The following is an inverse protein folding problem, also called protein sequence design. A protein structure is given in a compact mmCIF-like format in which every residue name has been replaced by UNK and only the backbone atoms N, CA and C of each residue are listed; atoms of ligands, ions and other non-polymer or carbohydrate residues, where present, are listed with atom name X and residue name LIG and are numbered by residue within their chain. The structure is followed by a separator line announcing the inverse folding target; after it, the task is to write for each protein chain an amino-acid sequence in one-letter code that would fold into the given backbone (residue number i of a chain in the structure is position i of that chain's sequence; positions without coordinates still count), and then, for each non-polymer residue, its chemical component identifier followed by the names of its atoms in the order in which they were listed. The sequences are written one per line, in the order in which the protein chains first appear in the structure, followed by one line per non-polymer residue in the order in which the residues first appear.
data_IF_896726858521
#
_entry.id   IF_896726858521
#
_cell.length_a   1.000
_cell.length_b   1.000
_cell.length_c   1.000
_cell.angle_alpha   90.00
_cell.angle_beta   90.00
_cell.angle_gamma   90.00
#
_symmetry.space_group_name_H-M   'P 1'
#
loop_
_entity.id
_entity.type
_entity.pdbx_description
1 polymer ?
#
# COMPACT_ATOMS: atom_id res chain seq x y z
N UNK A 1 36.27 3.05 -31.51
CA UNK A 1 36.35 2.25 -30.09
C UNK A 1 35.10 3.01 -29.58
N UNK A 2 34.25 3.24 -31.02
CA UNK A 2 33.05 4.35 -30.42
C UNK A 2 32.03 3.31 -31.41
N UNK A 3 32.46 2.14 -31.95
CA UNK A 3 30.78 1.89 -32.40
C UNK A 3 31.08 0.06 -31.59
N UNK A 4 31.05 0.17 -30.98
CA UNK A 4 30.74 -1.41 -30.05
C UNK A 4 30.10 -0.81 -28.67
N UNK A 5 29.90 0.26 -27.90
CA UNK A 5 29.09 1.22 -27.36
C UNK A 5 27.83 1.20 -27.36
N UNK A 6 27.76 1.09 -28.76
CA UNK A 6 25.69 1.44 -29.16
C UNK A 6 25.51 0.17 -29.30
N UNK A 7 26.30 -0.78 -29.71
CA UNK A 7 25.49 -2.79 -29.42
C UNK A 7 25.01 -3.28 -28.13
N UNK A 8 25.64 -2.76 -27.21
CA UNK A 8 25.31 -3.05 -25.66
C UNK A 8 24.26 -2.50 -24.66
N UNK A 9 23.92 -0.84 -25.29
CA UNK A 9 23.17 0.20 -24.86
C UNK A 9 21.18 -0.58 -25.47
N UNK A 10 21.75 -1.50 -26.64
CA UNK A 10 20.10 -1.35 -26.99
C UNK A 10 19.76 -3.04 -26.39
N UNK A 11 20.50 -4.36 -25.15
CA UNK A 11 19.68 -5.49 -25.10
C UNK A 11 19.76 -5.40 -23.44
N UNK A 12 19.47 -4.28 -23.01
CA UNK A 12 18.83 -4.04 -21.58
C UNK A 12 17.76 -2.92 -21.84
N UNK A 13 16.80 -3.34 -23.02
CA UNK A 13 15.18 -3.54 -22.80
C UNK A 13 14.96 -4.67 -22.14
N UNK A 14 14.56 -4.64 -20.89
CA UNK A 14 14.11 -5.44 -19.91
C UNK A 14 12.58 -5.71 -20.92
N UNK A 15 12.88 -6.22 -21.70
CA UNK A 15 11.09 -7.26 -21.88
C UNK A 15 10.63 -7.09 -20.64
N UNK A 16 10.05 -6.40 -20.22
CA UNK A 16 8.94 -6.29 -19.21
C UNK A 16 7.87 -6.93 -19.08
N UNK A 17 7.98 -8.62 -18.90
CA UNK A 17 7.41 -9.29 -19.00
C UNK A 17 5.87 -9.22 -18.82
N UNK A 18 4.96 -8.73 -19.59
CA UNK A 18 3.44 -7.93 -18.91
C UNK A 18 3.03 -9.46 -18.32
N UNK A 19 2.90 -9.05 -17.15
CA UNK A 19 2.10 -10.10 -16.18
C UNK A 19 0.74 -10.10 -16.58
N UNK A 20 0.24 -10.60 -17.79
CA UNK A 20 -1.09 -10.23 -17.62
C UNK A 20 -1.64 -11.84 -17.94
N UNK A 21 -3.17 -11.65 -17.63
CA UNK A 21 -4.07 -13.07 -17.65
C UNK A 21 -5.11 -12.63 -18.96
N UNK A 22 -5.15 -13.78 -19.35
CA UNK A 22 -5.82 -13.90 -20.68
C UNK A 22 -6.86 -14.40 -20.28
N UNK A 23 -8.53 -13.73 -20.30
CA UNK A 23 -9.27 -14.86 -20.03
C UNK A 23 -10.18 -14.56 -21.13
N UNK A 24 -10.44 -15.69 -21.42
CA UNK A 24 -11.22 -16.12 -22.69
C UNK A 24 -12.75 -16.60 -22.59
N UNK A 25 -13.67 -16.72 -23.00
CA UNK A 25 -14.76 -17.04 -23.17
C UNK A 25 -14.64 -18.91 -23.32
N UNK A 26 -15.32 -19.68 -23.17
CA UNK A 26 -14.99 -20.69 -23.44
C UNK A 26 -15.50 -21.36 -25.16
N UNK A 27 -16.21 -20.58 -25.65
CA UNK A 27 -16.51 -20.56 -26.87
C UNK A 27 -15.59 -19.67 -27.72
N UNK A 28 -14.29 -19.20 -27.31
CA UNK A 28 -13.61 -18.24 -27.58
C UNK A 28 -13.47 -17.17 -28.83
N UNK A 29 -14.56 -16.50 -28.62
CA UNK A 29 -15.44 -15.51 -29.11
C UNK A 29 -15.04 -14.10 -28.53
N UNK A 30 -14.38 -14.02 -27.52
CA UNK A 30 -14.29 -13.08 -26.46
C UNK A 30 -13.22 -13.06 -25.61
N UNK A 31 -12.25 -12.06 -25.50
CA UNK A 31 -11.34 -12.56 -24.55
C UNK A 31 -10.88 -11.18 -23.63
N UNK A 32 -10.72 -10.84 -22.52
CA UNK A 32 -9.92 -9.55 -22.00
C UNK A 32 -8.93 -9.97 -21.67
N UNK A 33 -7.68 -9.31 -21.81
CA UNK A 33 -6.17 -9.33 -21.09
C UNK A 33 -6.13 -8.30 -20.33
N UNK A 34 -6.12 -8.94 -19.00
CA UNK A 34 -5.90 -7.81 -17.61
C UNK A 34 -4.61 -7.85 -17.54
N UNK A 35 -4.28 -6.48 -17.37
CA UNK A 35 -2.72 -6.18 -17.09
C UNK A 35 -2.70 -5.37 -15.52
N UNK A 36 -1.30 -5.50 -15.23
CA UNK A 36 -1.44 -4.42 -14.25
C UNK A 36 -1.16 -3.12 -13.50
N UNK A 37 -0.38 -2.84 -15.40
CA UNK A 37 -0.23 -1.07 -15.63
C UNK A 37 -1.39 -0.63 -16.63
N UNK A 38 -1.50 0.39 -16.60
CA UNK A 38 -2.57 1.15 -17.55
C UNK A 38 -2.12 0.80 -19.03
N UNK A 39 -2.88 0.48 -19.79
CA UNK A 39 -4.09 0.13 -19.95
C UNK A 39 -4.27 -0.92 -19.23
N UNK A 40 -5.36 -1.02 -18.06
CA UNK A 40 -5.56 -2.38 -17.00
C UNK A 40 -6.07 -3.01 -18.30
N UNK A 41 -6.67 -3.08 -18.73
CA UNK A 41 -7.35 -4.64 -19.90
C UNK A 41 -7.32 -4.04 -20.99
N UNK A 42 -7.27 -4.73 -22.14
CA UNK A 42 -7.31 -5.32 -23.73
C UNK A 42 -8.60 -6.07 -23.85
N UNK A 43 -8.95 -5.74 -24.70
CA UNK A 43 -10.13 -6.43 -25.43
C UNK A 43 -9.98 -6.76 -26.59
N UNK A 44 -10.37 -8.45 -27.33
CA UNK A 44 -10.10 -9.19 -28.12
C UNK A 44 -11.45 -9.30 -28.43
N UNK A 45 -12.41 -9.82 -30.04
CA UNK A 45 -12.98 -10.50 -30.67
C UNK A 45 -12.57 -10.92 -31.82
N UNK A 46 -11.73 -10.98 -32.09
CA UNK A 46 -11.28 -11.79 -33.36
C UNK A 46 -10.47 -13.39 -32.77
N UNK A 47 -11.45 -14.00 -33.25
CA UNK A 47 -11.84 -15.47 -32.86
C UNK A 47 -10.18 -16.27 -33.42
N UNK A 48 -9.41 -15.89 -34.56
CA UNK A 48 -8.28 -16.45 -34.76
C UNK A 48 -7.22 -15.82 -33.98
N UNK A 49 -7.08 -14.43 -33.57
CA UNK A 49 -6.26 -14.19 -32.52
C UNK A 49 -6.01 -14.20 -31.12
N UNK A 50 -7.69 -14.65 -30.83
CA UNK A 50 -8.09 -15.45 -29.59
C UNK A 50 -7.43 -16.61 -29.30
N UNK A 51 -7.79 -17.76 -30.33
CA UNK A 51 -7.19 -19.02 -30.45
C UNK A 51 -5.57 -18.72 -30.54
N UNK A 52 -4.85 -17.92 -31.26
CA UNK A 52 -3.25 -17.96 -31.21
C UNK A 52 -3.01 -17.66 -29.62
N UNK A 53 -3.26 -16.47 -29.23
CA UNK A 53 -3.16 -16.41 -27.62
C UNK A 53 -3.54 -16.94 -26.81
N UNK A 54 -4.80 -17.96 -26.53
CA UNK A 54 -4.75 -19.08 -25.78
C UNK A 54 -4.16 -20.46 -26.29
N UNK A 55 -3.54 -20.59 -27.53
CA UNK A 55 -1.99 -21.42 -27.79
C UNK A 55 -1.24 -21.34 -27.43
N UNK A 56 -0.95 -20.04 -27.63
CA UNK A 56 0.58 -19.28 -27.58
C UNK A 56 0.99 -19.36 -26.70
N UNK A 57 0.05 -18.66 -25.67
CA UNK A 57 0.51 -17.94 -24.28
C UNK A 57 1.00 -19.33 -22.98
N UNK A 58 1.28 -18.83 -21.75
CA UNK A 58 1.83 -20.07 -20.58
C UNK A 58 0.17 -20.66 -20.64
N UNK A 59 0.17 -22.02 -20.27
CA UNK A 59 -0.92 -22.07 -19.87
C UNK A 59 -1.31 -21.81 -18.40
N UNK A 60 -0.59 -20.94 -17.52
CA UNK A 60 -0.97 -20.36 -15.98
C UNK A 60 -1.47 -18.95 -16.44
N UNK A 61 -1.31 -18.19 -17.28
CA UNK A 61 -1.48 -17.17 -17.68
C UNK A 61 -3.24 -17.25 -18.35
N UNK A 62 -3.52 -18.11 -18.63
CA UNK A 62 -4.90 -18.39 -19.45
C UNK A 62 -5.95 -18.67 -18.53
N UNK A 63 -7.38 -18.59 -19.06
CA UNK A 63 -8.41 -19.08 -17.93
C UNK A 63 -9.39 -18.50 -19.18
N UNK A 64 -10.27 -19.78 -19.04
CA UNK A 64 -11.72 -20.42 -19.51
C UNK A 64 -12.75 -19.99 -18.93
N UNK A 65 -13.48 -18.90 -19.25
CA UNK A 65 -14.88 -18.44 -18.14
C UNK A 65 -15.97 -18.51 -19.02
N UNK A 66 -17.20 -18.89 -18.23
CA UNK A 66 -18.29 -18.71 -18.97
C UNK A 66 -18.55 -17.38 -19.57
N UNK A 67 -19.25 -17.85 -20.97
CA UNK A 67 -19.70 -16.33 -21.67
C UNK A 67 -20.20 -15.04 -20.83
N UNK A 68 -20.81 -15.27 -20.22
CA UNK A 68 -22.00 -14.32 -19.22
C UNK A 68 -20.84 -13.51 -18.49
N UNK A 69 -19.51 -14.27 -17.50
CA UNK A 69 -18.53 -13.68 -17.33
C UNK A 69 -18.03 -12.84 -18.03
N UNK A 70 -17.10 -13.47 -19.10
CA UNK A 70 -16.27 -12.59 -20.03
C UNK A 70 -17.01 -11.38 -20.47
N UNK A 71 -18.57 -11.44 -21.01
CA UNK A 71 -18.98 -10.32 -20.95
C UNK A 71 -18.85 -9.26 -19.64
N UNK A 72 -19.29 -9.40 -19.11
CA UNK A 72 -19.21 -8.46 -17.33
C UNK A 72 -18.02 -7.82 -17.59
N UNK A 73 -16.61 -8.78 -17.57
CA UNK A 73 -15.36 -8.43 -17.45
C UNK A 73 -15.58 -7.38 -18.39
N UNK A 74 -15.71 -7.69 -19.81
CA UNK A 74 -15.98 -6.78 -21.12
C UNK A 74 -16.34 -5.27 -20.92
N UNK A 75 -17.73 -5.39 -20.24
CA UNK A 75 -18.78 -3.78 -20.16
C UNK A 75 -17.66 -3.58 -19.10
N UNK A 76 -16.46 -4.17 -17.81
CA UNK A 76 -16.54 -2.95 -16.74
C UNK A 76 -15.05 -2.56 -17.90
N UNK A 77 -14.16 -3.31 -18.40
CA UNK A 77 -12.92 -2.92 -19.59
C UNK A 77 -13.28 -1.77 -20.07
N UNK A 78 -14.45 -1.96 -21.02
CA UNK A 78 -14.90 -0.32 -21.61
C UNK A 78 -15.24 0.37 -20.61
N UNK A 79 -16.43 0.36 -19.67
CA UNK A 79 -16.47 1.49 -18.65
C UNK A 79 -15.19 1.53 -18.08
N UNK A 80 -14.27 1.27 -17.73
CA UNK A 80 -12.66 1.56 -17.37
C UNK A 80 -12.19 2.63 -18.58
N UNK A 81 -11.92 2.43 -19.24
CA UNK A 81 -11.60 2.77 -20.33
C UNK A 81 -12.32 4.50 -20.73
N UNK A 82 -13.16 4.34 -20.50
CA UNK A 82 -14.27 5.79 -20.80
C UNK A 82 -13.50 6.69 -19.47
N UNK A 83 -13.53 6.18 -18.58
CA UNK A 83 -13.21 7.29 -17.42
C UNK A 83 -11.78 7.54 -17.09
N UNK A 84 -11.19 6.39 -18.25
CA UNK A 84 -9.41 6.50 -18.45
C UNK A 84 -8.68 8.52 -18.60
N UNK A 85 -9.59 9.52 -18.46
CA UNK A 85 -9.07 11.03 -18.48
C UNK A 85 -8.83 11.24 -17.06
N UNK A 86 -9.59 11.54 -15.91
CA UNK A 86 -9.78 11.61 -14.54
C UNK A 86 -9.89 10.90 -13.96
N UNK A 87 -9.11 9.33 -13.48
CA UNK A 87 -8.78 8.68 -12.81
C UNK A 87 -7.08 9.22 -11.79
N UNK A 88 -7.55 9.09 -10.25
CA UNK A 88 -6.58 9.50 -9.37
C UNK A 88 -5.36 8.11 -9.81
N UNK A 89 -4.35 8.47 -9.69
CA UNK A 89 -2.89 7.48 -9.40
C UNK A 89 -3.85 6.24 -8.41
N UNK A 90 -3.75 5.33 -9.13
CA UNK A 90 -4.44 3.78 -8.38
C UNK A 90 -5.56 3.48 -8.56
N UNK A 91 -6.13 4.28 -9.20
CA UNK A 91 -8.14 3.92 -9.82
C UNK A 91 -7.94 2.37 -10.95
N UNK A 92 -7.88 1.26 -10.42
CA UNK A 92 -8.03 0.81 -11.24
C UNK A 92 -9.50 -0.25 -11.48
N UNK A 93 -9.67 -1.28 -11.69
CA UNK A 93 -11.11 -1.97 -12.03
C UNK A 93 -11.39 -2.79 -11.12
N UNK A 94 -12.78 -2.42 -10.59
CA UNK A 94 -13.54 -3.42 -9.20
C UNK A 94 -14.32 -4.34 -10.17
N UNK A 95 -13.82 -5.38 -9.71
CA UNK A 95 -14.40 -7.57 -10.46
C UNK A 95 -15.91 -7.05 -10.56
N UNK A 96 -16.73 -7.37 -12.09
CA UNK A 96 -18.08 -7.03 -12.02
C UNK A 96 -18.80 -7.95 -10.89
N UNK A 97 -19.92 -7.85 -10.58
CA UNK A 97 -20.75 -8.26 -9.77
C UNK A 97 -20.35 -8.62 -8.21
N UNK A 98 -19.22 -7.75 -7.76
CA UNK A 98 -18.33 -7.84 -6.15
C UNK A 98 -18.33 -5.97 -6.32
N UNK A 99 -18.52 -6.15 -4.81
CA UNK A 99 -18.47 -4.44 -4.23
C UNK A 99 -16.75 -3.97 -3.42
N UNK A 100 -16.01 -4.99 -3.23
CA UNK A 100 -14.88 -4.93 -2.98
C UNK A 100 -13.83 -5.54 -3.66
N UNK A 101 -14.15 -6.29 -4.61
CA UNK A 101 -12.80 -6.71 -5.16
C UNK A 101 -12.16 -6.00 -6.47
N UNK A 102 -11.45 -5.16 -5.84
CA UNK A 102 -10.99 -4.15 -6.87
C UNK A 102 -9.83 -2.99 -6.00
N UNK A 103 -9.47 -1.70 -6.09
CA UNK A 103 -9.11 -0.66 -5.60
C UNK A 103 -10.34 0.45 -5.09
N UNK A 104 -10.17 0.01 -3.66
CA UNK A 104 -11.55 1.08 -2.94
C UNK A 104 -12.77 -0.20 -3.08
N UNK A 105 -14.25 0.55 -2.68
CA UNK A 105 -15.21 -0.15 -2.55
C UNK A 105 -16.19 0.38 -3.29
N UNK A 106 -17.29 -0.12 -3.88
CA UNK A 106 -18.24 0.46 -4.31
C UNK A 106 -19.76 0.59 -2.84
N UNK A 107 -19.43 -0.38 -2.38
CA UNK A 107 -20.32 -0.85 -1.38
C UNK A 107 -20.72 0.54 -0.11
N UNK A 108 -21.75 1.03 0.50
CA UNK A 108 -22.34 2.01 1.09
C UNK A 108 -22.34 1.85 1.95
N UNK A 109 -21.88 0.60 2.78
CA UNK A 109 -21.80 -0.12 4.07
C UNK A 109 -21.32 -1.33 4.22
N UNK A 110 -20.88 -1.72 5.16
CA UNK A 110 -20.13 -2.86 5.79
C UNK A 110 -20.47 -4.00 5.34
N UNK A 111 -22.00 -4.43 5.14
CA UNK A 111 -23.09 -5.58 5.33
C UNK A 111 -23.08 -5.44 3.81
N UNK A 112 -22.84 -4.87 2.94
CA UNK A 112 -23.27 -4.60 1.21
C UNK A 112 -22.10 -5.09 0.38
N UNK A 113 -22.72 -6.88 0.00
CA UNK A 113 -21.99 -7.17 -0.90
C UNK A 113 -22.49 -6.97 -2.61
N UNK A 114 -22.07 -7.97 -3.44
CA UNK A 114 -22.30 -8.00 -4.91
C UNK A 114 -23.01 -9.32 -4.81
N UNK A 115 -23.09 -9.89 -5.78
CA UNK A 115 -23.86 -10.79 -6.66
C UNK A 115 -23.09 -12.33 -6.23
N UNK A 116 -22.09 -11.82 -6.55
CA UNK A 116 -21.09 -12.87 -6.05
C UNK A 116 -20.45 -12.76 -5.00
N UNK A 117 -21.41 -13.14 -3.83
CA UNK A 117 -21.80 -12.60 -2.12
C UNK A 117 -20.40 -13.41 -1.36
N UNK A 118 -20.11 -14.94 -1.70
CA UNK A 118 -19.01 -15.56 -1.22
C UNK A 118 -17.39 -14.81 -1.19
N UNK A 119 -17.42 -14.54 -2.49
CA UNK A 119 -16.28 -14.15 -3.08
C UNK A 119 -15.93 -12.48 -2.70
N UNK A 120 -16.76 -12.22 -2.62
CA UNK A 120 -16.79 -10.45 -2.61
C UNK A 120 -16.87 -10.43 -1.13
N UNK A 121 -17.47 -10.85 0.20
CA UNK A 121 -16.87 -11.46 1.34
C UNK A 121 -15.47 -11.45 1.86
N UNK A 122 -14.71 -12.17 0.78
CA UNK A 122 -13.38 -12.71 0.70
C UNK A 122 -12.52 -11.13 0.43
N UNK A 123 -12.95 -10.52 -0.29
CA UNK A 123 -12.36 -8.78 -0.45
C UNK A 123 -12.74 -8.41 0.35
N UNK A 124 -14.05 -8.07 1.00
CA UNK A 124 -14.24 -7.09 1.89
C UNK A 124 -13.43 -7.19 3.47
N UNK A 125 -13.38 -8.95 3.62
CA UNK A 125 -12.47 -9.09 5.15
C UNK A 125 -10.93 -8.78 4.45
N UNK A 126 -10.30 -9.01 3.64
CA UNK A 126 -9.27 -7.93 3.22
C UNK A 126 -9.03 -7.21 3.12
N UNK A 127 -10.25 -6.01 2.60
CA UNK A 127 -9.73 -4.98 2.26
C UNK A 127 -9.64 -4.14 4.24
N UNK A 128 -10.44 -5.10 5.30
CA UNK A 128 -10.21 -4.54 6.71
C UNK A 128 -9.45 -5.17 7.10
N UNK A 129 -8.40 -5.10 6.60
CA UNK A 129 -6.72 -5.65 7.19
C UNK A 129 -6.61 -4.96 7.91
N UNK A 130 -6.18 -5.10 9.33
CA UNK A 130 -5.75 -3.90 10.68
C UNK A 130 -4.78 -3.43 10.04
N UNK A 131 -3.47 -3.80 9.15
CA UNK A 131 -2.30 -3.17 9.32
C UNK A 131 -2.04 -3.14 7.73
N UNK A 132 -1.92 -2.31 7.03
CA UNK A 132 -1.82 -1.68 5.76
C UNK A 132 -1.10 -0.53 5.31
N UNK A 133 -0.30 -0.53 4.69
CA UNK A 133 0.66 0.31 3.82
C UNK A 133 -0.33 1.55 2.52
N UNK A 134 -0.69 2.57 2.80
CA UNK A 134 -1.15 2.66 1.54
C UNK A 134 -0.54 3.36 0.68
N UNK A 135 -1.14 3.50 -0.84
CA UNK A 135 0.46 3.98 -1.52
C UNK A 135 0.93 5.45 -1.05
N UNK A 136 2.03 5.16 -1.83
CA UNK A 136 2.88 5.97 -0.87
C UNK A 136 3.52 6.61 0.44
N UNK A 137 2.82 5.55 1.03
CA UNK A 137 2.82 6.07 2.52
C UNK A 137 3.89 4.72 3.52
N UNK A 138 4.94 4.93 4.14
CA UNK A 138 5.78 4.12 5.00
C UNK A 138 5.51 3.79 6.80
N UNK A 139 5.55 2.81 6.82
CA UNK A 139 5.63 2.17 8.59
C UNK A 139 7.00 1.91 8.98
N UNK A 140 7.21 1.61 9.52
CA UNK A 140 8.00 1.17 10.40
C UNK A 140 9.27 0.77 9.68
N UNK A 141 9.85 1.85 8.78
CA UNK A 141 11.18 1.73 7.68
C UNK A 141 10.69 1.03 6.61
N UNK A 142 9.42 0.72 6.41
CA UNK A 142 8.54 -0.26 4.97
C UNK A 142 8.32 1.10 4.37
N UNK A 143 8.42 1.24 3.00
CA UNK A 143 7.96 2.16 2.22
C UNK A 143 6.87 1.44 0.96
N UNK A 144 5.28 1.76 0.90
CA UNK A 144 4.62 1.52 -0.18
C UNK A 144 4.93 2.00 -1.31
N UNK A 145 5.86 2.04 -2.37
CA UNK A 145 5.92 2.43 -3.49
C UNK A 145 5.52 2.12 -4.85
N UNK A 146 4.28 0.95 -4.24
CA UNK A 146 3.42 0.42 -5.16
C UNK A 146 1.92 1.65 -5.60
N UNK A 147 1.18 0.99 -6.62
CA UNK A 147 -0.31 2.41 -6.87
C UNK A 147 -1.11 1.24 -6.05
N UNK A 148 -1.01 0.14 -5.39
CA UNK A 148 -1.68 -0.65 -4.96
C UNK A 148 -1.62 -0.43 -3.28
N UNK A 149 -2.48 -0.75 -1.95
CA UNK A 149 -2.48 -1.00 -1.14
C UNK A 149 -1.92 -1.95 -0.28
N UNK A 150 -0.46 -2.22 0.23
CA UNK A 150 0.42 -3.00 0.99
C UNK A 150 -0.66 -3.68 1.94
N UNK A 151 -0.98 -4.63 2.37
CA UNK A 151 -1.51 -5.54 3.06
C UNK A 151 -0.50 -6.51 4.05
N UNK A 152 -0.83 -7.10 5.50
CA UNK A 152 -0.38 -7.55 5.94
C UNK A 152 0.14 -8.71 5.42
N UNK A 153 1.04 -9.86 5.59
CA UNK A 153 0.84 -11.34 5.14
C UNK A 153 0.33 -12.22 5.71
N UNK A 154 -0.57 -12.05 6.91
CA UNK A 154 -1.58 -13.06 7.36
C UNK A 154 -2.41 -12.63 6.48
N UNK A 155 -2.94 -11.50 6.18
CA UNK A 155 -4.27 -10.87 5.64
C UNK A 155 -4.44 -11.32 4.27
N UNK A 156 -2.96 -11.30 3.52
CA UNK A 156 -3.25 -12.01 2.08
C UNK A 156 -2.95 -13.35 2.13
N UNK A 157 -2.53 -13.98 3.37
CA UNK A 157 -2.82 -15.39 3.51
C UNK A 157 -3.63 -16.14 3.59
N UNK A 158 -5.13 -15.31 4.57
CA UNK A 158 -6.04 -15.35 4.88
C UNK A 158 -6.96 -15.43 2.97
N UNK A 159 -7.02 -14.21 3.50
CA UNK A 159 -7.49 -13.47 2.09
C UNK A 159 -7.31 -15.25 -0.09
N UNK A 160 -5.89 -15.49 0.13
CA UNK A 160 -5.92 -16.53 -0.47
C UNK A 160 -6.78 -17.90 -0.15
N UNK A 161 -6.84 -18.34 1.20
CA UNK A 161 -7.19 -19.37 1.72
C UNK A 161 -8.88 -19.57 1.22
N UNK A 162 -8.95 -18.39 1.24
CA UNK A 162 -10.98 -17.84 1.43
C UNK A 162 -11.31 -18.26 -0.11
N UNK A 163 -10.86 -17.52 -1.30
CA UNK A 163 -10.99 -18.22 -2.18
C UNK A 163 -10.50 -19.70 -2.45
N UNK A 164 -9.07 -20.06 -2.49
CA UNK A 164 -9.15 -21.24 -2.55
C UNK A 164 -10.25 -22.27 -1.61
N UNK A 165 -10.53 -21.88 -1.05
CA UNK A 165 -11.91 -22.87 -0.14
C UNK A 165 -13.10 -22.76 -1.15
N UNK A 166 -13.52 -21.59 -1.77
CA UNK A 166 -14.54 -21.55 -2.33
C UNK A 166 -14.93 -22.24 -3.41
N UNK A 167 -13.85 -22.17 -4.38
CA UNK A 167 -12.78 -23.36 -5.36
C UNK A 167 -14.09 -22.91 -6.92
N UNK A 168 -14.77 -21.56 -7.12
CA UNK A 168 -15.46 -21.25 -8.10
C UNK A 168 -14.58 -20.33 -9.10
N UNK A 169 -14.85 -20.71 -10.46
CA UNK A 169 -14.50 -20.08 -11.66
C UNK A 169 -14.27 -18.46 -11.35
N UNK A 170 -14.84 -18.15 -10.84
CA UNK A 170 -14.97 -16.33 -10.49
C UNK A 170 -14.08 -16.23 -9.18
N UNK A 171 -13.84 -17.08 -7.81
CA UNK A 171 -12.59 -17.34 -6.60
C UNK A 171 -11.22 -17.64 -7.43
N UNK A 172 -11.52 -18.47 -7.91
CA UNK A 172 -9.79 -18.71 -8.64
C UNK A 172 -9.35 -17.71 -9.77
N UNK A 173 -10.52 -16.86 -10.21
CA UNK A 173 -9.85 -16.11 -11.14
C UNK A 173 -9.73 -14.52 -10.66
N UNK A 174 -9.88 -14.14 -9.15
CA UNK A 174 -9.65 -13.37 -8.47
C UNK A 174 -8.47 -13.38 -7.73
N UNK A 175 -8.18 -14.81 -7.56
CA UNK A 175 -6.83 -15.33 -6.62
C UNK A 175 -5.98 -15.21 -7.91
N UNK A 176 -6.33 -15.77 -9.21
CA UNK A 176 -5.03 -15.32 -10.02
C UNK A 176 -4.81 -13.59 -10.50
N UNK A 177 -6.54 -13.01 -10.34
CA UNK A 177 -5.76 -11.30 -10.71
C UNK A 177 -4.73 -10.63 -9.58
N UNK A 178 -5.14 -11.26 -8.15
CA UNK A 178 -4.32 -10.50 -7.40
C UNK A 178 -2.94 -10.86 -7.02
N UNK A 179 -3.08 -12.57 -7.10
CA UNK A 179 -1.73 -13.43 -6.50
C UNK A 179 -1.01 -13.04 -7.69
N UNK A 180 -1.25 -13.39 -9.04
CA UNK A 180 -0.36 -13.58 -10.43
C UNK A 180 -0.25 -12.44 -11.31
N UNK A 181 -1.03 -11.78 -11.63
CA UNK A 181 -1.01 -10.30 -12.21
C UNK A 181 -0.75 -9.11 -11.23
N UNK A 182 -1.09 -8.87 -10.75
CA UNK A 182 -0.92 -7.46 -9.54
C UNK A 182 0.16 -7.66 -8.74
N UNK A 183 0.23 -8.90 -8.10
CA UNK A 183 1.61 -9.25 -6.80
C UNK A 183 2.02 -8.08 -6.18
N UNK A 184 0.96 -7.95 -5.31
CA UNK A 184 1.08 -6.61 -4.61
C UNK A 184 2.07 -7.63 -3.34
N UNK A 185 2.97 -7.06 -3.09
CA UNK A 185 4.12 -7.65 -2.07
C UNK A 185 3.67 -7.16 -0.88
N UNK A 186 3.12 -8.23 0.30
CA UNK A 186 2.75 -8.04 1.44
C UNK A 186 3.79 -7.41 2.66
N UNK A 187 3.88 -7.56 3.42
CA UNK A 187 4.89 -6.94 4.64
C UNK A 187 4.74 -7.96 5.81
N UNK A 188 5.44 -8.21 6.38
CA UNK A 188 5.28 -8.93 8.36
C UNK A 188 6.36 -8.63 9.02
N UNK A 189 6.04 -8.31 10.47
CA UNK A 189 7.79 -8.49 11.09
C UNK A 189 7.98 -10.09 11.20
N UNK A 190 9.12 -9.97 10.81
CA UNK A 190 10.29 -10.92 11.18
C UNK A 190 11.28 -10.91 12.90
N UNK A 191 10.56 -12.04 13.35
CA UNK A 191 11.83 -12.27 14.73
C UNK A 191 12.08 -14.02 14.58
N UNK A 192 13.42 -13.60 15.42
CA UNK A 192 14.78 -13.16 15.02
C UNK A 192 14.64 -12.21 13.67
N UNK A 193 15.43 -10.87 13.75
CA UNK A 193 15.68 -10.27 12.58
C UNK A 193 16.77 -11.31 11.36
N UNK A 194 16.34 -11.33 10.58
CA UNK A 194 17.40 -12.11 9.25
C UNK A 194 18.75 -11.63 9.52
N UNK A 195 19.77 -12.26 9.48
CA UNK A 195 21.29 -11.83 9.08
C UNK A 195 21.37 -10.79 8.15
N UNK A 196 20.46 -10.62 7.21
CA UNK A 196 20.80 -9.98 6.24
C UNK A 196 19.90 -7.99 6.51
N UNK A 197 19.11 -8.33 7.38
CA UNK A 197 17.93 -7.01 8.17
C UNK A 197 18.75 -6.84 9.67
N UNK A 198 19.40 -7.44 10.16
CA UNK A 198 20.43 -7.10 11.73
C UNK A 198 21.21 -6.04 11.10
N UNK A 199 20.92 -4.69 11.08
CA UNK A 199 21.98 -3.81 11.68
C UNK A 199 23.11 -4.46 12.91
N UNK A 200 24.02 -3.91 12.47
CA UNK A 200 24.93 -3.92 13.70
C UNK A 200 24.28 -3.72 15.07
N UNK A 201 23.53 -3.99 15.29
CA UNK A 201 23.14 -3.57 17.07
C UNK A 201 24.25 -4.35 17.72
N UNK A 202 24.79 -2.97 18.12
CA UNK A 202 25.44 -3.32 19.56
C UNK A 202 24.32 -3.17 20.25
N UNK A 203 24.14 -4.96 20.79
CA UNK A 203 23.53 -4.85 22.15
C UNK A 203 24.30 -3.95 23.24
N UNK A 204 23.46 -2.73 23.67
CA UNK A 204 23.48 -1.57 24.25
C UNK A 204 22.44 -2.16 25.07
N UNK A 205 22.42 -2.57 26.79
CA UNK A 205 21.70 -3.16 27.53
C UNK A 205 20.53 -1.75 27.69
N UNK A 206 19.61 -1.88 27.61
CA UNK A 206 18.32 -0.94 27.46
C UNK A 206 18.61 -0.36 28.50
N UNK A 207 18.50 0.89 28.49
CA UNK A 207 19.20 1.75 30.24
C UNK A 207 18.05 1.76 30.85
N UNK A 208 18.41 1.01 32.18
CA UNK A 208 17.28 0.97 33.07
C UNK A 208 16.77 2.37 33.05
N UNK A 209 15.28 2.29 33.31
CA UNK A 209 14.29 3.10 33.16
C UNK A 209 14.65 3.73 34.50
N UNK A 210 15.56 4.90 34.79
CA UNK A 210 16.36 5.23 35.82
C UNK A 210 15.07 6.47 36.06
N UNK A 211 14.16 6.29 37.02
CA UNK A 211 13.37 7.61 37.44
C UNK A 211 13.59 9.25 37.92
N UNK A 212 14.79 8.53 38.31
CA UNK A 212 16.06 9.51 38.95
C UNK A 212 16.38 10.78 37.96
N UNK A 213 16.23 10.39 36.50
CA UNK A 213 16.73 11.55 35.36
C UNK A 213 15.88 11.98 35.54
N UNK A 214 14.56 11.96 35.39
CA UNK A 214 13.03 12.40 35.49
C UNK A 214 12.82 13.56 36.71
N UNK A 215 13.09 13.26 37.94
CA UNK A 215 12.55 13.90 38.59
C UNK A 215 13.95 14.99 38.99
N UNK A 216 14.91 14.89 38.48
CA UNK A 216 16.06 15.43 38.11
C UNK A 216 14.95 16.84 37.48
N UNK A 217 15.29 16.61 36.44
CA UNK A 217 14.43 17.42 35.10
C UNK A 217 12.93 18.37 35.74
N UNK A 218 12.60 17.73 36.60
CA UNK A 218 11.56 18.25 36.99
C UNK A 218 11.76 19.57 38.26
N UNK A 219 12.98 19.17 39.31
CA UNK A 219 13.73 20.26 39.68
C UNK A 219 14.07 20.85 39.30
N UNK A 220 14.82 20.71 38.17
CA UNK A 220 15.66 22.22 37.34
C UNK A 220 14.71 23.51 36.81
N UNK A 221 13.09 22.74 36.22
CA UNK A 221 11.68 23.31 35.59
C UNK A 221 11.43 23.91 36.78
N UNK A 222 11.79 23.78 37.64
CA UNK A 222 11.39 24.74 39.14
C UNK A 222 11.98 25.75 39.23
N UNK A 223 13.41 25.62 38.95
CA UNK A 223 14.51 26.11 39.62
C UNK A 223 14.41 27.91 38.17
N UNK A 224 14.38 27.23 37.07
CA UNK A 224 14.28 27.95 35.95
C UNK A 224 13.46 29.28 36.02
N UNK A 225 12.12 28.86 37.04
CA UNK A 225 10.89 30.03 37.21
C UNK A 225 10.76 30.51 38.14
N UNK A 226 12.29 30.45 39.18
CA UNK A 226 12.02 31.35 40.55
C UNK A 226 13.58 32.33 40.04
N UNK A 227 14.09 32.40 39.24
CA UNK A 227 15.59 32.76 39.32
C UNK A 227 15.12 34.56 38.43
N UNK A 228 13.68 34.61 37.39
CA UNK A 228 13.76 35.77 37.12
C UNK A 228 13.03 36.62 38.47
N UNK A 229 12.23 36.00 38.92
CA UNK A 229 11.56 36.86 40.20
C UNK A 229 12.29 37.59 41.19
N UNK A 230 13.42 36.69 41.67
CA UNK A 230 14.58 37.24 42.49
C UNK A 230 15.53 38.17 42.36
N UNK A 231 15.73 37.93 41.00
CA UNK A 231 16.64 39.10 40.55
C UNK A 231 15.92 40.46 40.34
N UNK A 232 14.63 40.65 40.04
CA UNK A 232 13.72 41.77 40.05
C UNK A 232 13.63 42.47 41.51
N UNK A 233 13.46 41.18 42.66
CA UNK A 233 13.75 41.67 43.67
C UNK A 233 14.56 42.20 44.97
N UNK A 234 16.12 41.95 43.82
CA UNK A 234 17.30 42.53 44.06
C UNK A 234 17.50 43.71 43.60
N UNK A 235 17.16 44.30 42.22
CA UNK A 235 17.02 45.15 41.67
C UNK A 235 16.24 46.31 42.28
N UNK A 236 14.74 45.87 42.65
CA UNK A 236 14.46 46.77 43.62
C UNK A 236 14.98 47.38 44.48
N UNK A 237 15.33 46.44 45.22
CA UNK A 237 16.19 46.94 46.56
C UNK A 237 17.38 48.12 46.69
N UNK A 238 18.35 47.38 45.30
CA UNK A 238 19.21 48.42 45.11
C UNK A 238 19.21 49.62 44.39
N UNK A 239 17.80 49.58 44.03
CA UNK A 239 17.49 50.57 43.69
C UNK A 239 16.56 52.18 44.78
N UNK A 240 15.80 51.29 46.04
CA UNK A 240 15.90 51.99 47.32
C UNK A 240 17.04 52.13 48.14
N UNK A 241 17.48 51.13 48.14
CA UNK A 241 19.00 51.55 48.75
C UNK A 241 19.77 53.12 47.86
N UNK A 242 19.73 53.62 46.81
CA UNK A 242 20.50 54.44 46.24
C UNK A 242 19.22 55.72 46.14
N UNK A 243 18.09 55.30 46.67
CA UNK A 243 17.62 56.44 46.82
C UNK A 243 17.58 57.10 48.22
N UNK A 244 17.78 55.93 48.94
CA UNK A 244 17.85 56.68 50.70
C UNK A 244 19.79 57.32 50.62
N UNK A 245 20.54 56.76 49.87
CA UNK A 245 21.88 57.34 49.66
C UNK A 245 21.61 58.90 48.96
N UNK A 246 20.59 59.20 48.10
CA UNK A 246 20.72 60.28 47.61
C UNK A 246 19.90 61.29 48.12
N UNK A 247 19.36 61.04 49.23
CA UNK A 247 18.60 62.16 50.43
C UNK A 247 19.46 62.37 51.74
N UNK A 248 20.90 61.84 52.00
CA UNK A 248 21.86 61.82 52.66
C UNK A 248 22.98 63.10 52.07
N UNK A 249 22.75 64.00 50.96
CA UNK A 249 24.05 64.62 50.29
C UNK A 249 23.17 65.65 50.06
N UNK A 250 22.22 65.97 50.53
CA UNK A 250 21.20 67.43 50.14
C UNK A 250 21.11 67.81 51.89
N UNK A 251 21.86 67.64 52.89
CA UNK A 251 21.51 68.28 54.30
C UNK A 251 22.95 68.39 54.37
#
# INVERSE_FOLDING_TARGET
MILLTLGVVLILSIERGSTSVLVADTTMSRMVELNADAPFCSLYTDRGIIQRMMLGADPRRVRQMSSNLVADLEETCKASRNKGKNQAPGGGLIYPGTKWCGPGSLAKSYDELGQHTAEDACCREHDHCPATIAPNQCIHGICNNSPFTRSHCDCDAQFRRCLQNLNTEVANTLGALFFNVIQVTCFKERRPCSQWQSCPMQWENSPRYDTSAWERSRKSRLLEHLQPKLALLQFIFKMLDNLASHKSLLN
#
